data_IF_876218968680
#
_entry.id   IF_876218968680
#
_cell.length_a   1.000
_cell.length_b   1.000
_cell.length_c   1.000
_cell.angle_alpha   90.00
_cell.angle_beta   90.00
_cell.angle_gamma   90.00
#
_symmetry.space_group_name_H-M   'P 1'
#
loop_
_entity.id
_entity.type
_entity.pdbx_description
1 polymer ?
#
# COMPACT_ATOMS: atom_id res chain seq x y z
N UNK A 1 -4.09 -31.87 -10.96
CA UNK A 1 -4.56 -31.19 -12.23
C UNK A 1 -3.16 -30.25 -12.71
N UNK A 2 -2.59 -30.12 -13.31
CA UNK A 2 -1.66 -29.31 -13.92
C UNK A 2 -1.82 -27.96 -14.77
N UNK A 3 -1.56 -27.11 -14.34
CA UNK A 3 -2.13 -26.04 -15.02
C UNK A 3 -2.79 -24.94 -14.30
N UNK A 4 -3.52 -25.00 -12.88
CA UNK A 4 -4.15 -24.13 -11.91
C UNK A 4 -3.26 -22.56 -11.99
N UNK A 5 -4.39 -21.26 -12.17
CA UNK A 5 -3.86 -20.32 -11.39
C UNK A 5 -4.89 -19.60 -11.09
N UNK A 6 -4.24 -18.84 -10.24
CA UNK A 6 -4.70 -17.97 -8.93
C UNK A 6 -4.65 -16.13 -9.28
N UNK A 7 -5.19 -15.85 -8.42
CA UNK A 7 -4.90 -14.54 -8.02
C UNK A 7 -4.71 -13.86 -6.74
N UNK A 8 -4.05 -13.93 -6.21
CA UNK A 8 -3.47 -13.73 -4.57
C UNK A 8 -2.49 -12.42 -4.37
N UNK A 9 -2.35 -12.50 -3.22
CA UNK A 9 -1.52 -11.23 -2.56
C UNK A 9 0.12 -11.38 -2.72
N UNK A 10 1.07 -10.54 -3.01
CA UNK A 10 2.16 -10.33 -3.62
C UNK A 10 2.82 -11.46 -2.43
N UNK A 11 2.94 -11.44 -1.46
CA UNK A 11 3.42 -11.64 -0.30
C UNK A 11 3.54 -13.63 -0.66
N UNK A 12 2.37 -14.17 -0.97
CA UNK A 12 1.91 -16.00 -1.29
C UNK A 12 3.27 -16.18 -2.47
N UNK A 13 3.21 -15.17 -3.16
CA UNK A 13 4.18 -15.59 -4.22
C UNK A 13 5.59 -15.67 -3.78
N UNK A 14 6.28 -14.46 -2.58
CA UNK A 14 7.30 -14.51 -2.32
C UNK A 14 7.34 -15.50 -1.49
N UNK A 15 7.14 -16.29 -0.84
CA UNK A 15 7.44 -17.16 -0.03
C UNK A 15 6.91 -18.23 -0.79
N UNK A 16 6.54 -18.68 -2.05
CA UNK A 16 6.43 -19.95 -3.02
C UNK A 16 6.45 -19.85 -4.54
N UNK A 17 7.93 -18.92 -4.22
CA UNK A 17 8.58 -18.81 -5.61
C UNK A 17 9.35 -20.01 -6.57
N UNK A 18 9.31 -21.19 -5.09
CA UNK A 18 10.25 -22.38 -5.74
C UNK A 18 8.70 -23.29 -6.26
N UNK A 19 7.71 -22.78 -6.15
CA UNK A 19 6.56 -23.64 -6.41
C UNK A 19 6.13 -22.92 -7.36
N UNK A 20 6.10 -21.56 -7.53
CA UNK A 20 4.74 -20.92 -8.27
C UNK A 20 5.49 -20.18 -9.31
N UNK A 21 5.01 -19.80 -10.70
CA UNK A 21 5.26 -19.22 -11.87
C UNK A 21 4.67 -18.06 -11.95
N UNK A 22 5.05 -16.27 -11.60
CA UNK A 22 4.61 -15.42 -11.75
C UNK A 22 4.37 -15.21 -13.26
N UNK A 23 3.87 -14.55 -13.65
CA UNK A 23 2.59 -14.41 -14.91
C UNK A 23 2.76 -12.74 -15.24
N UNK A 24 3.38 -12.12 -16.25
CA UNK A 24 3.83 -10.48 -16.18
C UNK A 24 2.08 -9.87 -16.58
N UNK A 25 1.99 -9.03 -15.81
CA UNK A 25 0.76 -8.46 -16.39
C UNK A 25 1.36 -7.28 -17.03
N UNK A 26 0.65 -6.87 -18.06
CA UNK A 26 0.32 -5.40 -18.99
C UNK A 26 0.12 -4.68 -18.87
N UNK A 27 0.87 -3.60 -18.07
CA UNK A 27 0.66 -2.33 -17.83
C UNK A 27 -0.70 -1.15 -19.12
N UNK A 28 -1.57 -0.80 -18.51
CA UNK A 28 -2.89 -0.74 -19.75
C UNK A 28 -2.44 0.93 -20.04
N UNK A 29 -0.70 1.51 -19.68
CA UNK A 29 -0.54 2.82 -20.09
C UNK A 29 0.41 2.69 -21.08
N UNK A 30 1.42 1.87 -20.73
CA UNK A 30 2.44 1.72 -21.23
C UNK A 30 2.86 0.52 -22.17
N UNK A 31 1.24 -0.48 -22.16
CA UNK A 31 1.93 -1.52 -23.35
C UNK A 31 2.70 -2.81 -22.98
N UNK A 32 3.11 -2.31 -21.87
CA UNK A 32 4.47 -3.25 -21.72
C UNK A 32 4.59 -4.25 -20.35
N UNK A 33 4.75 -4.95 -20.80
CA UNK A 33 4.65 -6.81 -19.69
C UNK A 33 5.66 -6.78 -18.73
N UNK A 34 5.01 -6.74 -17.51
CA UNK A 34 5.72 -6.05 -16.06
C UNK A 34 5.55 -7.21 -15.27
N UNK A 35 6.64 -7.96 -14.70
CA UNK A 35 7.20 -8.75 -13.47
C UNK A 35 6.50 -8.20 -12.15
N UNK A 36 5.65 -9.13 -11.05
CA UNK A 36 5.41 -8.42 -9.79
C UNK A 36 6.61 -8.27 -9.67
N UNK A 37 6.78 -7.35 -8.66
CA UNK A 37 8.27 -6.81 -7.80
C UNK A 37 7.83 -6.15 -6.79
N UNK A 38 8.59 -5.61 -5.40
CA UNK A 38 8.54 -4.72 -4.67
C UNK A 38 9.16 -3.49 -5.35
N UNK A 39 10.26 -3.15 -6.52
CA UNK A 39 10.29 -1.78 -7.52
C UNK A 39 8.83 -1.37 -8.54
N UNK A 40 8.81 -2.32 -9.13
CA UNK A 40 7.27 -2.47 -9.89
C UNK A 40 6.33 -1.77 -8.94
N UNK A 41 5.78 -2.06 -7.69
CA UNK A 41 4.91 -1.87 -7.01
C UNK A 41 4.75 -0.23 -6.49
N UNK A 42 6.25 0.19 -6.54
CA UNK A 42 6.92 1.72 -5.84
C UNK A 42 6.97 2.30 -6.38
N UNK A 43 7.14 2.31 -8.34
CA UNK A 43 7.35 2.95 -9.37
C UNK A 43 5.98 3.37 -10.23
N UNK A 44 5.16 2.52 -9.80
CA UNK A 44 3.59 2.34 -9.84
C UNK A 44 3.35 1.93 -11.53
N UNK A 45 4.63 0.71 -11.99
CA UNK A 45 4.62 0.36 -13.22
C UNK A 45 3.79 -1.57 -13.25
N UNK A 46 3.65 -1.48 -12.31
CA UNK A 46 3.03 -3.15 -12.18
C UNK A 46 1.00 -2.78 -12.22
N UNK A 47 0.69 -1.76 -13.14
CA UNK A 47 -0.78 -2.03 -12.71
C UNK A 47 -1.59 -3.44 -13.68
N UNK A 48 -2.74 -3.45 -13.81
CA UNK A 48 -3.49 -2.34 -12.18
C UNK A 48 -3.91 -3.42 -11.24
N UNK A 49 -2.65 -4.10 -10.88
CA UNK A 49 -2.36 -5.31 -9.67
C UNK A 49 -1.87 -4.92 -8.23
N UNK A 50 -0.51 -3.61 -8.87
CA UNK A 50 -0.48 -2.72 -7.62
C UNK A 50 -1.36 -1.85 -7.15
N UNK A 51 -1.65 -1.85 -6.23
CA UNK A 51 -2.82 -1.04 -5.49
C UNK A 51 -1.88 -0.36 -4.35
N UNK A 52 -2.57 0.79 -3.59
CA UNK A 52 -2.73 1.81 -2.37
C UNK A 52 -3.56 1.48 -1.25
N UNK A 53 -3.69 1.16 -0.09
CA UNK A 53 -3.93 1.26 1.16
C UNK A 53 -4.86 1.93 1.36
N UNK A 54 -5.61 2.09 2.04
CA UNK A 54 -6.08 3.53 2.83
C UNK A 54 -6.63 3.12 3.86
N UNK A 55 -6.20 4.34 4.99
CA UNK A 55 -6.69 4.30 5.93
C UNK A 55 -8.33 5.29 6.00
N UNK A 56 -9.79 5.22 6.46
CA UNK A 56 -10.83 5.51 6.12
C UNK A 56 -10.76 5.95 7.77
N UNK A 57 -10.44 7.70 8.15
CA UNK A 57 -11.27 8.01 9.15
C UNK A 57 -12.19 9.10 8.89
N UNK A 58 -13.45 9.09 9.70
CA UNK A 58 -14.06 10.03 9.72
C UNK A 58 -13.66 11.42 10.17
N UNK A 59 -12.98 12.47 9.43
CA UNK A 59 -13.07 13.63 9.62
C UNK A 59 -12.94 14.38 11.33
N UNK A 60 -14.87 14.31 11.58
CA UNK A 60 -15.13 14.77 12.92
C UNK A 60 -14.53 13.97 13.98
N UNK A 61 -13.83 12.70 14.19
CA UNK A 61 -13.33 11.96 14.58
C UNK A 61 -11.67 12.47 14.91
N UNK A 62 -11.06 13.27 14.46
CA UNK A 62 -9.85 13.91 14.21
C UNK A 62 -10.00 15.30 15.92
N UNK A 63 -11.19 15.55 16.62
CA UNK A 63 -11.51 16.11 17.49
C UNK A 63 -10.90 15.38 18.38
N UNK A 64 -10.38 14.24 18.33
CA UNK A 64 -10.60 13.21 19.46
C UNK A 64 -8.64 13.13 19.29
N UNK A 65 -7.85 13.18 20.48
CA UNK A 65 -6.56 13.20 20.16
C UNK A 65 -5.48 12.04 20.49
N UNK A 66 -6.78 10.91 20.96
CA UNK A 66 -6.37 9.83 21.32
C UNK A 66 -6.41 8.86 19.33
N UNK A 67 -7.61 9.43 18.71
CA UNK A 67 -7.42 9.05 17.31
C UNK A 67 -6.41 9.81 16.21
N UNK A 68 -6.22 11.17 16.87
CA UNK A 68 -5.06 11.72 15.94
C UNK A 68 -3.55 10.75 16.62
N UNK A 69 -3.34 10.18 17.47
CA UNK A 69 -2.16 9.97 17.74
C UNK A 69 -1.87 8.30 17.18
N UNK A 70 -3.19 7.84 17.31
CA UNK A 70 -3.57 6.52 16.74
C UNK A 70 -3.31 6.49 15.34
N UNK A 71 -3.32 7.40 14.49
CA UNK A 71 -3.37 7.31 12.81
C UNK A 71 -1.48 7.92 12.97
N UNK A 72 -1.12 8.83 13.97
CA UNK A 72 0.21 8.92 13.79
C UNK A 72 0.78 7.93 13.71
N UNK A 73 0.95 6.78 14.70
CA UNK A 73 1.84 5.81 15.41
C UNK A 73 1.97 5.07 14.12
N UNK A 74 0.61 4.74 13.22
CA UNK A 74 0.74 3.97 12.01
C UNK A 74 2.26 4.33 11.31
N UNK A 75 2.02 5.85 11.11
CA UNK A 75 2.77 6.66 9.84
C UNK A 75 4.28 6.40 10.85
N UNK A 76 4.62 6.49 11.89
CA UNK A 76 5.57 6.59 12.79
C UNK A 76 6.39 4.88 12.55
N UNK A 77 5.50 3.69 12.52
CA UNK A 77 5.81 2.81 12.74
C UNK A 77 5.69 1.93 11.46
N UNK A 78 4.80 2.47 9.89
CA UNK A 78 4.69 2.31 9.03
C UNK A 78 5.23 0.64 8.23
N UNK A 79 6.40 0.94 7.99
CA UNK A 79 7.45 0.40 7.59
C UNK A 79 7.77 -1.49 8.43
N UNK A 80 7.80 -1.59 9.20
CA UNK A 80 7.19 -2.29 10.29
C UNK A 80 5.94 -2.79 10.60
N UNK A 81 4.87 -2.04 10.22
CA UNK A 81 3.56 -2.59 10.59
C UNK A 81 3.04 -3.41 9.16
N UNK A 82 3.58 -2.49 7.68
CA UNK A 82 4.02 -3.31 6.64
C UNK A 82 4.20 -4.40 6.33
N UNK A 83 5.19 -4.32 6.78
CA UNK A 83 5.92 -5.81 6.68
C UNK A 83 5.67 -6.99 7.81
N UNK A 84 5.39 -6.84 8.76
CA UNK A 84 4.98 -7.85 9.57
C UNK A 84 3.01 -8.19 8.79
N UNK A 85 2.37 -7.65 8.38
CA UNK A 85 1.43 -7.92 7.56
C UNK A 85 1.93 -8.08 5.94
N UNK A 86 2.52 -8.60 5.71
CA UNK A 86 3.53 -9.09 4.40
C UNK A 86 2.86 -7.68 3.24
N UNK A 87 3.14 -6.98 3.57
CA UNK A 87 2.88 -5.81 2.35
C UNK A 87 3.73 -5.11 1.91
N UNK A 88 3.92 -4.15 0.77
CA UNK A 88 5.33 -3.39 0.59
C UNK A 88 5.15 -2.47 1.28
N UNK A 89 5.97 -1.55 1.80
CA UNK A 89 6.49 -0.62 2.84
C UNK A 89 5.64 0.62 2.01
N UNK A 90 5.61 1.73 2.74
CA UNK A 90 5.38 3.38 1.38
C UNK A 90 6.95 3.62 1.15
N UNK A 91 7.32 4.34 -0.01
CA UNK A 91 8.05 4.62 -0.16
C UNK A 91 8.12 6.27 0.64
N UNK A 92 9.52 6.66 0.95
CA UNK A 92 9.49 8.11 1.26
C UNK A 92 8.22 9.53 0.98
N UNK A 93 8.23 9.36 -0.59
CA UNK A 93 7.26 10.23 -1.09
C UNK A 93 5.83 10.24 -0.65
N UNK A 94 5.56 8.50 -0.78
CA UNK A 94 4.13 8.31 -0.48
C UNK A 94 3.75 8.69 1.47
N UNK A 95 4.97 8.22 2.38
CA UNK A 95 4.57 8.65 3.90
C UNK A 95 4.37 9.91 3.63
N UNK A 96 5.56 11.07 2.95
CA UNK A 96 5.27 12.59 3.26
C UNK A 96 3.87 12.63 2.82
N UNK A 97 3.64 12.12 1.14
CA UNK A 97 1.74 12.83 1.57
C UNK A 97 0.97 12.01 1.93
N UNK A 98 1.05 11.22 2.64
CA UNK A 98 0.12 10.99 3.38
C UNK A 98 -0.27 11.66 4.54
N UNK A 99 1.21 11.99 5.25
CA UNK A 99 1.25 12.59 6.64
C UNK A 99 0.48 14.24 6.23
N UNK A 100 0.86 14.44 5.27
CA UNK A 100 0.85 16.13 4.90
C UNK A 100 -0.75 15.52 4.38
N UNK A 101 -1.52 14.80 3.65
CA UNK A 101 -2.78 14.39 4.05
C UNK A 101 -3.40 14.68 5.55
N UNK A 102 -2.80 13.96 6.09
CA UNK A 102 -3.51 13.55 7.56
C UNK A 102 -3.42 14.73 8.61
N UNK A 103 -2.04 16.06 8.32
CA UNK A 103 -2.10 17.34 8.78
C UNK A 103 -3.29 18.05 8.54
N UNK A 104 -3.48 18.19 7.32
CA UNK A 104 -4.53 18.77 6.81
C UNK A 104 -5.94 18.66 6.92
N UNK A 105 -6.45 17.30 7.60
CA UNK A 105 -7.61 16.64 7.91
C UNK A 105 -7.53 17.17 9.19
N UNK A 106 -6.94 17.44 10.15
CA UNK A 106 -6.75 17.42 11.65
C UNK A 106 -6.76 18.75 11.98
N UNK A 107 -6.33 20.05 10.67
CA UNK A 107 -6.62 21.05 10.76
C UNK A 107 -7.87 21.40 10.64
N UNK A 108 -8.68 20.51 9.32
CA UNK A 108 -10.06 20.84 8.67
C UNK A 108 -10.59 20.54 10.12
N UNK A 109 -10.77 19.56 11.15
CA UNK A 109 -11.20 18.92 11.97
C UNK A 109 -11.51 20.01 12.74
N UNK A 110 -10.41 20.81 13.46
CA UNK A 110 -10.42 21.74 14.41
C UNK A 110 -11.01 23.51 14.60
N UNK A 111 -11.45 23.24 12.77
CA UNK A 111 -12.19 25.10 12.55
C UNK A 111 -14.04 24.37 12.14
N UNK A 112 -14.29 22.81 11.97
CA UNK A 112 -15.92 22.81 12.30
C UNK A 112 -15.86 22.01 13.74
#
# INVERSE_FOLDING_TARGET
>A
ERGGMGYFGFSYYEENQNRLRAVQVRNPKTDQCVSPSVANVHNNTYKPLARPLFIYAKGSSFKRTEVQAFVDYIFDNEVAIAKRAAFVPLTKVQLKRARTNFILAVKAAKRT
#
